data_IF_370965561902
#
_entry.id   IF_370965561902
#
_cell.length_a   1.000
_cell.length_b   1.000
_cell.length_c   1.000
_cell.angle_alpha   90.00
_cell.angle_beta   90.00
_cell.angle_gamma   90.00
#
_symmetry.space_group_name_H-M   'P 1'
#
loop_
_entity.id
_entity.type
_entity.pdbx_description
1 polymer ?
#
# COMPACT_ATOMS: atom_id res chain seq x y z
N UNK A 1 -26.01 2.38 25.08
CA UNK A 1 -24.56 2.62 24.84
C UNK A 1 -23.51 2.25 24.79
N UNK A 2 -23.87 1.27 24.09
CA UNK A 2 -22.36 0.09 24.12
C UNK A 2 -21.19 0.81 23.22
N UNK A 3 -20.55 0.86 24.66
CA UNK A 3 -19.24 1.57 24.38
C UNK A 3 -18.10 0.84 23.59
N UNK A 4 -18.14 0.97 21.78
CA UNK A 4 -17.39 0.51 21.05
C UNK A 4 -15.61 0.89 22.08
N UNK A 5 -15.19 -0.53 22.06
CA UNK A 5 -13.81 -0.01 22.37
C UNK A 5 -13.14 0.02 20.54
N UNK A 6 -12.07 0.67 20.70
CA UNK A 6 -11.30 1.13 19.16
C UNK A 6 -10.69 -0.51 18.96
N UNK A 7 -10.79 -0.81 17.63
CA UNK A 7 -10.50 -1.73 17.65
C UNK A 7 -8.87 -1.58 16.75
N UNK A 8 -7.85 -1.81 18.12
CA UNK A 8 -6.55 -2.03 17.25
C UNK A 8 -6.39 -2.95 16.51
N UNK A 9 -6.36 -2.44 15.39
CA UNK A 9 -5.88 -3.44 14.17
C UNK A 9 -4.18 -3.56 13.80
N UNK A 10 -3.99 -4.64 13.68
CA UNK A 10 -2.48 -4.14 13.05
C UNK A 10 -2.04 -3.76 11.40
N UNK A 11 -1.28 -3.21 10.65
CA UNK A 11 -0.78 -2.70 9.80
C UNK A 11 -0.89 -3.64 8.72
N UNK A 12 -0.98 -4.94 9.17
CA UNK A 12 -1.04 -6.60 8.34
C UNK A 12 -2.16 -6.62 8.14
N UNK A 13 -3.30 -6.59 9.17
CA UNK A 13 -4.42 -6.96 9.15
C UNK A 13 -5.63 -6.30 8.16
N UNK A 14 -4.57 -4.73 8.27
CA UNK A 14 -5.48 -3.64 7.68
C UNK A 14 -4.75 -3.90 6.21
N UNK A 15 -3.94 -4.14 5.49
CA UNK A 15 -3.33 -4.53 4.16
C UNK A 15 -3.86 -5.79 3.67
N UNK A 16 -3.87 -6.89 4.65
CA UNK A 16 -4.66 -8.26 4.33
C UNK A 16 -6.30 -7.93 4.09
N UNK A 17 -7.08 -6.71 4.86
CA UNK A 17 -8.83 -6.23 4.47
C UNK A 17 -8.41 -5.42 3.22
N UNK A 18 -7.37 -4.53 3.18
CA UNK A 18 -7.14 -3.90 1.64
C UNK A 18 -7.46 -4.40 0.30
N UNK A 19 -6.45 -5.62 0.25
CA UNK A 19 -5.93 -6.72 -0.66
C UNK A 19 -7.60 -7.82 -0.98
N UNK A 20 -8.09 -7.63 0.02
CA UNK A 20 -9.33 -8.50 -0.56
C UNK A 20 -10.25 -7.47 -1.61
N UNK A 21 -10.20 -6.21 -1.72
CA UNK A 21 -10.84 -5.71 -3.14
C UNK A 21 -9.97 -4.24 -3.12
N UNK A 22 -9.29 -4.07 -3.51
CA UNK A 22 -8.84 -2.90 -3.71
C UNK A 22 -9.40 -1.45 -4.36
N UNK A 23 -10.81 -1.70 -5.10
CA UNK A 23 -11.88 -1.34 -5.41
C UNK A 23 -12.38 -0.07 -4.00
N UNK A 24 -11.99 -0.82 -2.84
CA UNK A 24 -12.29 0.24 -1.62
C UNK A 24 -11.42 1.69 -1.69
N UNK A 25 -10.13 1.63 -2.34
CA UNK A 25 -9.26 2.60 -2.67
C UNK A 25 -9.27 3.46 -3.63
N UNK A 26 -9.36 2.61 -5.20
CA UNK A 26 -9.84 3.38 -6.45
C UNK A 26 -10.00 2.29 -7.40
N UNK A 27 -11.21 2.60 -7.78
CA UNK A 27 -11.83 1.48 -8.75
C UNK A 27 -11.27 0.97 -9.92
N UNK A 28 -10.87 -0.37 -9.67
CA UNK A 28 -10.06 -0.58 -11.55
C UNK A 28 -8.77 -0.92 -10.88
N UNK A 29 -8.37 -0.98 -9.47
CA UNK A 29 -7.29 -0.88 -8.90
C UNK A 29 -6.74 -2.80 -9.33
N UNK A 30 -5.60 -3.17 -10.03
CA UNK A 30 -5.48 -4.56 -9.85
C UNK A 30 -4.12 -4.61 -9.25
N UNK A 31 -4.51 -5.88 -7.85
CA UNK A 31 -3.33 -6.22 -7.45
C UNK A 31 -2.28 -7.09 -7.74
N UNK A 32 -0.82 -6.69 -7.71
CA UNK A 32 -0.14 -7.10 -8.63
C UNK A 32 0.74 -8.14 -7.88
N UNK A 33 1.42 -7.83 -6.52
CA UNK A 33 2.26 -8.67 -5.37
C UNK A 33 2.33 -7.76 -3.99
N UNK A 34 2.59 -8.47 -3.68
CA UNK A 34 2.70 -7.81 -2.11
C UNK A 34 4.34 -8.31 -1.36
N UNK A 35 5.04 -7.52 -0.33
CA UNK A 35 6.39 -7.41 -0.13
C UNK A 35 7.40 -7.41 -1.37
N UNK A 36 6.90 -6.71 -2.15
CA UNK A 36 7.94 -6.51 -3.08
C UNK A 36 9.84 -6.02 -2.40
N UNK A 37 10.35 -6.84 -2.84
CA UNK A 37 11.51 -6.74 -2.14
C UNK A 37 12.85 -5.10 -2.87
N UNK A 38 12.74 -4.13 -2.86
CA UNK A 38 13.39 -2.93 -3.60
C UNK A 38 14.76 -2.63 -3.14
N UNK A 39 15.62 -1.77 -3.60
CA UNK A 39 16.97 -1.67 -3.63
C UNK A 39 17.07 -1.20 -1.59
N UNK A 40 16.22 -0.36 -1.46
CA UNK A 40 15.82 -0.04 -0.01
C UNK A 40 14.48 0.17 0.02
N UNK A 41 14.18 -0.83 1.19
CA UNK A 41 12.80 -1.34 2.00
C UNK A 41 12.37 -2.45 1.17
N UNK A 42 11.11 -2.27 1.23
CA UNK A 42 9.85 -3.13 0.56
C UNK A 42 8.63 -2.50 0.82
N UNK A 43 8.04 -2.84 -0.27
CA UNK A 43 6.97 -2.31 -1.26
C UNK A 43 5.57 -3.26 -0.22
N UNK A 44 4.65 -2.57 0.18
CA UNK A 44 3.90 -3.30 1.15
C UNK A 44 2.76 -4.13 0.15
N UNK A 45 1.72 -3.23 -0.82
CA UNK A 45 1.09 -3.60 -1.60
C UNK A 45 1.79 -2.82 -3.07
N UNK A 46 1.79 -3.45 -4.00
CA UNK A 46 2.08 -3.15 -6.01
C UNK A 46 0.63 -3.36 -6.37
N UNK A 47 -0.04 -2.58 -7.03
CA UNK A 47 -1.10 -2.76 -7.92
C UNK A 47 -0.50 -1.64 -9.24
N UNK A 48 -1.64 -2.22 -9.95
CA UNK A 48 -1.69 -1.30 -11.07
C UNK A 48 -3.49 -0.52 -11.43
N UNK A 49 -3.32 0.37 -11.78
CA UNK A 49 -4.65 1.45 -11.78
C UNK A 49 -5.43 0.99 -13.48
N UNK A 50 -6.50 1.50 -13.99
CA UNK A 50 -7.00 1.14 -15.02
C UNK A 50 -6.30 1.80 -16.18
N UNK A 51 -5.44 2.73 -16.17
CA UNK A 51 -4.27 2.50 -16.92
C UNK A 51 -2.95 2.11 -17.05
N UNK A 52 -2.96 0.92 -15.84
CA UNK A 52 -2.03 0.28 -16.29
C UNK A 52 -0.75 1.33 -15.71
N UNK A 53 -0.85 2.41 -15.37
CA UNK A 53 -0.03 2.76 -13.84
C UNK A 53 0.64 1.88 -12.94
N UNK A 54 1.45 1.76 -12.25
CA UNK A 54 1.85 1.07 -11.19
C UNK A 54 1.99 2.34 -10.10
N UNK A 55 0.86 1.73 -9.23
CA UNK A 55 0.44 2.13 -7.82
C UNK A 55 1.19 1.22 -6.53
N UNK A 56 1.80 2.43 -5.66
CA UNK A 56 2.49 1.54 -4.75
C UNK A 56 1.14 2.00 -3.31
N UNK A 57 1.32 0.95 -2.32
CA UNK A 57 0.33 1.47 -1.25
C UNK A 57 1.04 0.77 0.00
N UNK A 58 1.60 1.44 0.93
CA UNK A 58 2.08 1.13 2.15
C UNK A 58 0.42 1.64 2.73
N UNK A 59 0.67 1.01 4.09
CA UNK A 59 -0.07 0.60 5.10
C UNK A 59 0.26 1.18 6.84
N UNK A 60 -0.36 2.10 7.56
CA UNK A 60 0.10 2.72 8.73
C UNK A 60 -1.19 2.77 9.38
N UNK A 61 -1.22 2.10 11.02
CA UNK A 61 -2.17 2.33 11.84
C UNK A 61 -2.39 3.01 13.24
N UNK A 62 -0.97 3.51 13.27
CA UNK A 62 -0.66 4.56 14.01
C UNK A 62 -0.27 6.39 13.83
N UNK A 63 -0.77 6.92 14.50
CA UNK A 63 -0.62 8.17 14.55
C UNK A 63 0.45 8.48 14.41
N UNK A 64 1.38 9.96 13.75
CA UNK A 64 2.39 10.63 13.74
C UNK A 64 3.78 9.96 12.92
N UNK A 65 3.27 8.38 12.21
CA UNK A 65 3.92 8.18 10.95
C UNK A 65 4.13 8.60 9.35
N UNK A 66 3.40 9.33 9.64
CA UNK A 66 2.81 9.70 8.19
C UNK A 66 3.68 10.50 7.03
N UNK A 67 4.70 11.61 8.13
CA UNK A 67 5.92 11.59 7.40
C UNK A 67 6.90 10.78 6.89
N UNK A 68 7.07 9.62 7.71
CA UNK A 68 7.94 8.31 7.10
C UNK A 68 7.03 7.90 5.94
N UNK A 69 5.55 7.30 6.13
CA UNK A 69 5.29 6.75 5.64
C UNK A 69 5.16 7.80 3.99
N UNK A 70 5.04 9.15 3.63
CA UNK A 70 5.12 9.11 2.42
C UNK A 70 6.44 9.77 1.67
N UNK A 71 7.88 9.40 3.20
CA UNK A 71 9.16 9.68 1.93
C UNK A 71 9.34 8.21 1.75
N UNK A 72 8.96 6.78 2.53
CA UNK A 72 8.78 5.56 2.10
C UNK A 72 8.02 5.51 0.63
N UNK A 73 6.49 5.94 0.57
CA UNK A 73 5.68 6.20 -0.95
C UNK A 73 6.87 6.70 -1.71
N UNK A 74 6.91 8.08 -1.63
CA UNK A 74 7.74 8.88 -2.53
C UNK A 74 9.21 8.04 -2.84
N UNK A 75 9.88 7.31 -2.18
CA UNK A 75 11.25 6.45 -2.23
C UNK A 75 10.47 5.20 -2.81
N UNK A 76 9.71 4.67 -3.00
CA UNK A 76 9.04 3.41 -3.96
C UNK A 76 8.62 3.47 -4.80
N UNK A 77 7.92 5.18 -4.86
CA UNK A 77 7.50 5.57 -6.55
C UNK A 77 8.22 5.67 -7.37
N UNK A 78 9.58 5.89 -6.78
CA UNK A 78 10.61 6.36 -8.08
C UNK A 78 11.35 5.43 -8.24
N UNK A 79 11.67 4.52 -7.30
CA UNK A 79 12.39 3.20 -7.76
C UNK A 79 11.25 2.13 -8.74
N UNK A 80 10.19 2.45 -8.52
CA UNK A 80 9.07 1.64 -10.06
C UNK A 80 9.45 2.06 -11.26
N UNK A 81 9.48 4.06 -11.43
CA UNK A 81 9.32 4.82 -12.54
C UNK A 81 11.32 4.04 -12.77
N UNK A 82 12.22 3.93 -11.96
CA UNK A 82 13.28 3.52 -12.76
C UNK A 82 13.80 2.35 -12.86
N UNK A 83 12.51 1.21 -12.52
CA UNK A 83 12.89 -0.03 -12.89
C UNK A 83 11.22 -0.61 -13.30
N UNK A 84 11.12 0.14 -14.61
CA UNK A 84 9.63 -0.29 -15.02
C UNK A 84 9.30 -2.11 -14.92
N UNK A 85 7.92 -1.99 -14.01
CA UNK A 85 7.65 -3.63 -14.03
C UNK A 85 7.41 -3.85 -14.96
N UNK A 86 7.34 -5.13 -16.17
CA UNK A 86 7.01 -5.46 -16.88
C UNK A 86 5.78 -6.26 -16.49
N UNK A 87 4.42 -6.24 -16.80
CA UNK A 87 3.02 -7.06 -16.18
C UNK A 87 2.60 -8.07 -16.92
#
# INVERSE_FOLDING_TARGET
MIPTRPIEISEKELQQTVEKDLNMLEEGLLFVDHFVPVGVGIIDTLALDKNKNPVVIEYKVQEGEDETALLQSLSYANWVDKNPIRF
#
